data_IF_409766737001
#
_entry.id   IF_409766737001
#
_cell.length_a   1.000
_cell.length_b   1.000
_cell.length_c   1.000
_cell.angle_alpha   90.00
_cell.angle_beta   90.00
_cell.angle_gamma   90.00
#
_symmetry.space_group_name_H-M   'P 1'
#
loop_
_entity.id
_entity.type
_entity.pdbx_description
1 polymer ?
#
# COMPACT_ATOMS: atom_id res chain seq x y z
N UNK A 1 3.54 -42.53 -9.56
CA UNK A 1 3.07 -41.62 -8.35
C UNK A 1 2.68 -40.26 -8.71
N UNK A 2 1.42 -40.25 -8.02
CA UNK A 2 0.89 -39.13 -8.49
C UNK A 2 0.78 -38.07 -7.13
N UNK A 3 1.87 -37.18 -7.38
CA UNK A 3 2.04 -35.31 -6.53
C UNK A 3 0.77 -35.22 -6.92
N UNK A 4 0.00 -34.86 -5.46
CA UNK A 4 -1.36 -33.71 -5.50
C UNK A 4 -0.58 -32.06 -5.16
N UNK A 5 -0.51 -31.75 -6.00
CA UNK A 5 -0.52 -29.79 -5.39
C UNK A 5 -1.46 -29.44 -5.10
N UNK A 6 -1.82 -29.48 -3.81
CA UNK A 6 -2.60 -28.74 -3.02
C UNK A 6 -2.55 -27.46 -3.43
N UNK A 7 -2.85 -26.59 -4.63
CA UNK A 7 -3.15 -25.25 -4.49
C UNK A 7 -4.04 -25.19 -3.63
N UNK A 8 -3.06 -24.45 -2.65
CA UNK A 8 -3.78 -23.63 -2.29
C UNK A 8 -4.13 -22.35 -2.67
N UNK A 9 -5.30 -22.10 -3.32
CA UNK A 9 -5.83 -20.75 -3.90
C UNK A 9 -4.95 -20.08 -2.74
N UNK A 10 -4.45 -18.68 -3.24
CA UNK A 10 -4.36 -17.42 -2.61
C UNK A 10 -5.31 -17.01 -1.77
N UNK A 11 -6.42 -17.01 -2.87
CA UNK A 11 -7.67 -16.62 -1.96
C UNK A 11 -8.42 -17.13 -0.96
N UNK A 12 -7.56 -18.29 -0.28
CA UNK A 12 -8.06 -19.17 0.97
C UNK A 12 -7.43 -18.52 2.20
N UNK A 13 -6.39 -17.46 1.96
CA UNK A 13 -5.77 -17.05 3.18
C UNK A 13 -6.79 -16.04 4.00
N UNK A 14 -7.51 -17.04 4.56
CA UNK A 14 -8.61 -16.44 4.96
C UNK A 14 -8.44 -16.42 7.25
N UNK A 15 -7.80 -15.79 7.48
CA UNK A 15 -8.64 -14.89 8.76
C UNK A 15 -8.54 -15.83 10.14
N UNK A 16 -7.44 -17.02 10.28
CA UNK A 16 -7.11 -18.05 11.58
C UNK A 16 -5.74 -17.73 11.33
N UNK A 17 -5.16 -18.05 12.83
CA UNK A 17 -3.74 -18.37 12.99
C UNK A 17 -3.35 -19.43 11.68
N UNK A 18 -3.79 -20.04 11.88
CA UNK A 18 -3.49 -21.33 11.28
C UNK A 18 -3.26 -21.36 9.68
N UNK A 19 -3.70 -20.09 9.15
CA UNK A 19 -3.49 -19.97 7.87
C UNK A 19 -2.02 -18.98 7.57
N UNK A 20 -1.85 -17.85 8.50
CA UNK A 20 -0.82 -17.13 8.73
C UNK A 20 0.44 -18.30 9.15
N UNK A 21 0.29 -19.58 9.36
CA UNK A 21 0.91 -20.62 9.82
C UNK A 21 1.08 -20.83 8.52
N UNK A 22 0.29 -21.41 8.03
CA UNK A 22 0.28 -22.33 6.56
C UNK A 22 1.31 -21.42 5.47
N UNK A 23 0.71 -19.78 5.51
CA UNK A 23 2.12 -18.90 4.60
C UNK A 23 3.22 -19.04 5.14
N UNK A 24 3.51 -19.18 6.41
CA UNK A 24 4.78 -18.96 6.91
C UNK A 24 5.35 -20.06 6.38
N UNK A 25 4.85 -21.26 7.16
CA UNK A 25 5.48 -22.76 6.37
C UNK A 25 5.33 -23.20 5.04
N UNK A 26 4.86 -22.15 4.17
CA UNK A 26 4.74 -22.08 2.58
C UNK A 26 5.94 -21.32 2.17
N UNK A 27 6.24 -20.75 2.73
CA UNK A 27 7.51 -19.32 2.57
C UNK A 27 8.82 -20.32 3.02
N UNK A 28 9.23 -21.08 4.38
CA UNK A 28 10.06 -21.82 4.97
C UNK A 28 10.16 -22.60 4.03
N UNK A 29 8.91 -23.67 3.52
CA UNK A 29 9.06 -24.57 2.76
C UNK A 29 9.70 -24.25 0.85
N UNK A 30 9.61 -23.08 0.74
CA UNK A 30 10.30 -22.20 -0.38
C UNK A 30 9.51 -22.15 -1.67
N UNK A 31 8.22 -22.35 -1.20
CA UNK A 31 6.83 -22.43 -2.26
C UNK A 31 6.56 -20.86 -2.44
N UNK A 32 6.65 -20.26 -1.45
CA UNK A 32 6.16 -18.22 -1.71
C UNK A 32 7.54 -18.12 -1.22
N UNK A 33 7.68 -16.71 -1.61
CA UNK A 33 8.35 -15.49 -1.01
C UNK A 33 7.90 -14.35 -0.84
N UNK A 34 8.19 -13.47 0.06
CA UNK A 34 7.77 -12.34 0.45
C UNK A 34 9.18 -11.38 0.06
N UNK A 35 8.59 -9.89 -0.26
CA UNK A 35 9.02 -8.47 -0.10
C UNK A 35 8.59 -8.11 0.22
N UNK A 36 9.51 -7.20 1.63
CA UNK A 36 9.09 -6.14 2.15
C UNK A 36 8.81 -4.70 2.02
N UNK A 37 8.03 -3.89 1.89
CA UNK A 37 7.49 -2.30 1.80
C UNK A 37 7.39 -1.46 2.93
N UNK A 38 7.50 -0.45 2.31
CA UNK A 38 6.92 1.10 3.37
C UNK A 38 5.33 1.34 3.97
N UNK A 39 4.48 0.59 2.59
CA UNK A 39 3.02 0.40 2.81
C UNK A 39 2.62 0.52 4.34
N UNK A 40 1.60 1.24 4.55
CA UNK A 40 0.86 1.10 5.55
C UNK A 40 -0.76 1.35 5.90
N UNK A 41 -1.02 1.93 5.12
CA UNK A 41 -2.28 2.67 4.43
C UNK A 41 -3.16 1.80 3.82
N UNK A 42 -3.76 0.94 4.56
CA UNK A 42 -4.54 -0.17 3.86
C UNK A 42 -5.28 0.20 2.19
N UNK A 43 -6.15 1.17 2.42
CA UNK A 43 -7.13 1.89 1.83
C UNK A 43 -6.07 2.77 0.46
N UNK A 44 -4.86 3.18 0.80
CA UNK A 44 -4.05 3.57 -0.08
C UNK A 44 -4.11 2.75 -0.83
N UNK A 45 -3.04 1.32 -0.46
CA UNK A 45 -2.87 0.46 -1.31
C UNK A 45 -3.91 -0.47 -1.94
N UNK A 46 -4.87 -0.23 -1.40
CA UNK A 46 -6.13 -0.85 -2.65
C UNK A 46 -6.42 -0.05 -3.78
N UNK A 47 -6.12 1.01 -3.25
CA UNK A 47 -6.38 2.37 -4.61
C UNK A 47 -5.49 2.10 -5.58
N UNK A 48 -4.29 1.95 -4.88
CA UNK A 48 -3.23 1.99 -6.02
C UNK A 48 -3.20 0.94 -7.24
N UNK A 49 -3.62 -0.77 -6.51
CA UNK A 49 -3.60 -1.30 -6.71
C UNK A 49 -4.68 -1.96 -7.56
N UNK A 50 -5.63 -1.26 -7.77
CA UNK A 50 -6.70 -0.52 -8.54
C UNK A 50 -6.66 -0.19 -9.60
N UNK A 51 -5.74 1.05 -9.55
CA UNK A 51 -4.68 1.66 -11.02
C UNK A 51 -4.08 1.11 -11.65
N UNK A 52 -3.55 -0.19 -11.52
CA UNK A 52 -2.42 -1.13 -12.49
C UNK A 52 -3.59 -2.36 -12.49
N UNK A 53 -5.08 -2.26 -12.35
CA UNK A 53 -6.18 -2.92 -12.98
C UNK A 53 -6.43 -4.29 -12.32
N UNK A 54 -5.87 -4.41 -11.19
CA UNK A 54 -5.56 -5.06 -10.09
C UNK A 54 -7.15 -5.54 -9.30
N UNK A 55 -7.69 -6.36 -9.51
CA UNK A 55 -8.43 -7.14 -8.69
C UNK A 55 -8.12 -7.09 -7.24
N UNK A 56 -8.96 -6.01 -6.16
CA UNK A 56 -8.69 -6.09 -5.21
C UNK A 56 -9.53 -6.57 -4.27
N UNK A 57 -9.68 -7.53 -3.24
CA UNK A 57 -10.36 -8.22 -2.52
C UNK A 57 -10.37 -8.02 -1.25
N UNK A 58 -10.63 -7.08 -0.33
CA UNK A 58 -10.46 -6.99 1.12
C UNK A 58 -11.10 -7.93 2.12
N UNK A 59 -10.23 -8.59 3.01
CA UNK A 59 -11.18 -9.27 3.91
C UNK A 59 -9.57 -8.79 5.48
N UNK A 60 -10.84 -8.33 6.19
CA UNK A 60 -10.40 -7.47 7.67
C UNK A 60 -8.60 -7.62 7.95
N UNK A 61 -7.60 -8.02 7.55
CA UNK A 61 -6.07 -7.98 7.39
C UNK A 61 -5.30 -8.65 6.76
N UNK A 62 -5.86 -8.97 5.26
CA UNK A 62 -5.35 -9.14 4.13
C UNK A 62 -6.11 -8.99 2.77
N UNK A 63 -5.06 -8.72 1.58
CA UNK A 63 -5.06 -7.90 0.34
C UNK A 63 -5.34 -9.00 -0.23
N UNK A 64 -5.47 -9.67 -1.62
CA UNK A 64 -5.56 -10.31 -2.63
C UNK A 64 -5.78 -9.70 -3.82
N UNK A 65 -4.77 -9.52 -4.39
CA UNK A 65 -4.60 -8.68 -5.83
C UNK A 65 -4.10 -9.87 -6.68
N UNK A 66 -5.23 -9.80 -8.20
CA UNK A 66 -4.82 -10.18 -9.03
C UNK A 66 -4.68 -9.65 -10.28
N UNK A 67 -3.64 -9.98 -11.58
CA UNK A 67 -3.46 -9.06 -12.80
C UNK A 67 -2.75 -10.38 -13.65
N UNK A 68 -4.21 -10.65 -14.54
CA UNK A 68 -3.84 -11.81 -15.45
C UNK A 68 -4.05 -13.13 -14.74
N UNK A 69 -2.95 -13.91 -14.73
CA UNK A 69 -3.13 -15.47 -13.76
C UNK A 69 -1.99 -15.16 -12.74
N UNK A 70 -1.24 -13.93 -12.68
CA UNK A 70 -0.57 -13.56 -11.15
C UNK A 70 -1.57 -13.36 -10.30
N UNK A 71 -0.86 -14.14 -9.40
CA UNK A 71 -1.89 -14.28 -8.01
C UNK A 71 -0.94 -13.95 -6.82
N UNK A 72 -1.27 -12.48 -6.35
CA UNK A 72 -0.53 -11.88 -4.77
C UNK A 72 -1.01 -11.87 -3.75
N UNK A 73 -0.68 -11.80 -2.46
CA UNK A 73 -1.08 -11.56 -1.56
C UNK A 73 -0.46 -10.20 -0.98
N UNK A 74 -1.35 -9.38 0.02
CA UNK A 74 -0.36 -8.76 0.93
C UNK A 74 -0.85 -8.93 2.53
N UNK A 75 0.48 -8.94 3.06
CA UNK A 75 0.09 -9.40 4.61
C UNK A 75 0.73 -8.25 5.37
N UNK A 76 -0.04 -7.90 6.46
CA UNK A 76 0.04 -6.81 7.73
C UNK A 76 1.37 -7.43 8.44
N UNK A 77 2.74 -6.80 8.44
CA UNK A 77 3.71 -7.12 9.39
C UNK A 77 3.17 -6.33 10.81
N UNK A 78 4.12 -6.87 12.13
CA UNK A 78 3.82 -6.44 13.44
C UNK A 78 4.29 -4.30 13.35
N UNK A 79 5.16 -4.07 12.40
CA UNK A 79 5.48 -2.61 12.32
C UNK A 79 4.46 -1.99 11.98
N UNK A 80 3.28 -2.03 10.92
CA UNK A 80 1.87 -1.89 10.43
C UNK A 80 2.28 -1.80 8.90
N UNK A 81 3.62 -2.20 8.68
CA UNK A 81 3.49 -2.48 7.01
C UNK A 81 3.28 -3.53 6.63
N UNK A 82 2.83 -3.59 5.01
CA UNK A 82 2.74 -4.55 4.31
C UNK A 82 3.59 -5.13 3.75
N UNK A 83 3.67 -6.34 3.35
CA UNK A 83 4.64 -7.04 2.15
C UNK A 83 3.62 -7.73 1.37
N UNK A 84 3.85 -8.03 0.38
CA UNK A 84 3.90 -8.24 -1.11
C UNK A 84 4.24 -10.06 -0.85
N UNK A 85 3.61 -11.54 -0.58
CA UNK A 85 3.86 -12.48 -1.01
C UNK A 85 3.48 -12.81 -2.44
N UNK A 86 3.99 -13.87 -3.26
CA UNK A 86 4.42 -14.13 -4.47
C UNK A 86 4.60 -15.54 -4.41
N UNK A 87 4.39 -16.53 -5.20
CA UNK A 87 4.93 -17.82 -5.52
C UNK A 87 5.61 -17.51 -6.58
N UNK A 88 6.32 -19.00 -6.49
CA UNK A 88 7.73 -19.47 -7.14
C UNK A 88 7.51 -19.11 -8.70
N UNK A 89 6.00 -18.67 -9.78
CA UNK A 89 6.22 -18.69 -10.54
C UNK A 89 6.49 -17.63 -11.17
N UNK A 90 6.50 -16.58 -10.26
CA UNK A 90 6.96 -14.80 -10.68
C UNK A 90 8.39 -14.78 -10.07
N UNK A 91 9.00 -14.30 -11.08
CA UNK A 91 10.77 -13.94 -10.84
C UNK A 91 10.65 -12.91 -9.61
N UNK A 92 11.41 -12.90 -9.02
CA UNK A 92 11.53 -12.10 -7.51
C UNK A 92 11.76 -10.44 -8.39
N UNK A 93 12.56 -10.51 -9.49
CA UNK A 93 12.79 -8.76 -10.49
C UNK A 93 11.26 -8.58 -10.86
N UNK A 94 10.64 -9.49 -11.63
CA UNK A 94 9.18 -8.25 -12.21
C UNK A 94 8.27 -8.62 -10.39
N UNK A 95 8.19 -9.59 -9.17
CA UNK A 95 7.32 -8.88 -8.32
C UNK A 95 8.07 -7.42 -7.70
N UNK A 96 9.29 -7.16 -7.69
CA UNK A 96 9.91 -6.41 -7.47
C UNK A 96 9.27 -4.69 -8.25
N UNK A 97 10.15 -5.00 -9.16
CA UNK A 97 9.69 -4.04 -10.45
C UNK A 97 7.77 -3.47 -10.12
N UNK A 98 6.90 -4.27 -10.19
CA UNK A 98 5.66 -4.13 -9.69
C UNK A 98 5.26 -3.59 -8.38
N UNK A 99 6.13 -3.90 -7.43
CA UNK A 99 5.94 -3.29 -6.44
C UNK A 99 6.12 -2.21 -6.25
N UNK A 100 7.74 -1.48 -7.06
CA UNK A 100 8.11 -0.08 -7.05
C UNK A 100 6.88 0.37 -7.33
N UNK A 101 6.54 0.02 -9.00
CA UNK A 101 5.24 0.78 -9.98
C UNK A 101 3.82 0.79 -8.48
N UNK A 102 3.80 0.44 -7.60
CA UNK A 102 2.95 0.58 -6.91
C UNK A 102 2.98 0.96 -6.01
N UNK A 103 4.33 1.39 -5.79
CA UNK A 103 4.65 1.72 -4.50
C UNK A 103 5.04 3.18 -4.67
N UNK A 104 5.17 3.58 -6.38
CA UNK A 104 5.19 5.01 -6.77
C UNK A 104 3.89 5.85 -6.84
N UNK A 105 2.55 5.24 -6.91
CA UNK A 105 1.06 5.96 -6.98
C UNK A 105 0.94 5.83 -5.59
N UNK A 106 0.99 4.98 -4.67
CA UNK A 106 0.71 5.45 -3.57
C UNK A 106 1.15 6.45 -2.47
N UNK A 107 2.68 6.63 -3.21
CA UNK A 107 2.98 7.32 -2.59
C UNK A 107 2.73 9.02 -3.50
N UNK A 108 2.19 8.93 -4.40
CA UNK A 108 1.17 10.09 -5.42
C UNK A 108 -0.01 10.29 -4.41
N UNK A 109 -0.90 9.67 -4.49
CA UNK A 109 -2.09 9.51 -3.63
C UNK A 109 -1.68 9.45 -2.12
N UNK A 110 -0.92 9.31 -1.45
CA UNK A 110 -0.41 10.26 -0.07
C UNK A 110 -0.07 11.47 -0.24
N UNK A 111 0.52 12.10 -1.15
CA UNK A 111 0.79 13.22 -1.01
C UNK A 111 -0.60 14.05 -1.57
N UNK A 112 -1.34 13.62 -2.20
CA UNK A 112 -2.78 14.14 -2.40
C UNK A 112 -3.65 14.02 -2.00
N UNK A 113 -3.66 13.43 -1.07
CA UNK A 113 -4.77 12.91 0.27
C UNK A 113 -4.05 14.12 1.32
N UNK A 114 -3.19 13.97 1.97
CA UNK A 114 -1.91 14.96 2.32
C UNK A 114 -2.28 16.60 2.27
N UNK A 115 -2.06 17.07 0.74
CA UNK A 115 -2.49 18.00 0.16
C UNK A 115 -3.68 18.83 0.92
N UNK A 116 -5.08 17.67 0.14
CA UNK A 116 -6.53 18.05 0.60
C UNK A 116 -6.65 18.24 1.85
N UNK A 117 -6.09 17.56 3.25
CA UNK A 117 -6.41 17.36 4.66
C UNK A 117 -5.95 18.93 4.80
N UNK A 118 -4.76 18.76 4.36
CA UNK A 118 -3.31 20.67 4.81
C UNK A 118 -4.46 21.82 4.25
N UNK A 119 -4.95 21.59 2.70
CA UNK A 119 -5.72 22.81 3.04
C UNK A 119 -7.03 22.76 3.33
N UNK A 120 -7.63 22.03 3.70
CA UNK A 120 -9.02 21.97 4.43
C UNK A 120 -8.69 22.67 6.04
N UNK A 121 -7.55 22.16 6.13
CA UNK A 121 -7.68 22.43 7.59
C UNK A 121 -7.00 24.35 8.19
N UNK A 122 -6.12 24.30 6.77
CA UNK A 122 -5.60 25.97 6.65
C UNK A 122 -6.44 27.03 7.01
N UNK A 123 -7.84 26.33 5.41
CA UNK A 123 -9.19 26.97 5.47
C UNK A 123 -9.86 27.33 6.99
N UNK A 124 -9.81 26.36 7.69
CA UNK A 124 -10.83 26.11 8.59
C UNK A 124 -10.25 26.92 10.14
N UNK A 125 -9.10 26.86 10.41
CA UNK A 125 -7.80 28.03 10.92
C UNK A 125 -7.70 29.36 10.52
N UNK A 126 -8.28 29.56 9.51
CA UNK A 126 -8.29 31.18 8.92
C UNK A 126 -6.61 31.49 8.49
N UNK A 127 -5.82 30.12 8.15
CA UNK A 127 -4.90 30.69 7.24
C UNK A 127 -4.99 30.97 5.70
N UNK A 128 -4.16 31.67 5.00
CA UNK A 128 -4.52 32.35 3.88
C UNK A 128 -3.00 31.88 3.07
N UNK A 129 -3.23 30.72 2.22
CA UNK A 129 -2.09 29.89 0.74
C UNK A 129 -1.62 31.47 0.90
N UNK A 130 -0.13 31.59 1.08
CA UNK A 130 0.23 32.85 0.55
C UNK A 130 1.31 32.24 -1.22
N UNK A 131 1.87 30.96 -1.10
CA UNK A 131 2.77 30.18 -1.85
C UNK A 131 2.92 29.11 -1.83
N UNK A 132 2.66 28.48 -2.93
CA UNK A 132 2.55 27.26 -3.83
C UNK A 132 3.86 26.93 -4.32
N UNK A 133 4.64 26.06 -4.17
CA UNK A 133 5.79 26.37 -5.12
C UNK A 133 6.15 24.17 -5.24
N UNK A 134 6.34 23.46 -6.37
CA UNK A 134 6.55 22.34 -6.90
C UNK A 134 8.57 21.99 -7.05
N UNK A 135 9.30 21.03 -6.20
CA UNK A 135 10.37 21.09 -6.36
C UNK A 135 11.23 20.06 -7.78
N UNK A 136 11.97 20.19 -8.03
CA UNK A 136 12.22 19.17 -9.03
C UNK A 136 12.07 17.75 -8.46
N UNK A 137 12.15 17.23 -7.24
CA UNK A 137 11.86 16.15 -6.72
C UNK A 137 10.52 15.56 -6.43
N UNK A 138 9.42 16.24 -7.16
CA UNK A 138 7.97 16.29 -6.96
C UNK A 138 7.61 16.77 -5.54
N UNK A 139 8.35 17.22 -5.00
CA UNK A 139 7.93 17.87 -3.38
C UNK A 139 7.11 19.42 -3.18
N UNK A 140 6.18 19.31 -2.46
CA UNK A 140 5.66 20.45 -2.22
C UNK A 140 5.75 21.28 -1.14
N UNK A 141 5.93 22.25 -1.78
CA UNK A 141 6.06 23.37 -0.26
C UNK A 141 5.16 24.67 -0.85
N UNK A 142 4.31 24.40 0.64
CA UNK A 142 3.37 26.16 0.91
C UNK A 142 3.76 26.51 2.18
N UNK A 143 3.75 27.92 1.70
CA UNK A 143 3.77 28.85 2.92
C UNK A 143 2.77 29.35 3.31
N UNK A 144 2.05 29.73 4.52
CA UNK A 144 0.72 30.35 4.97
C UNK A 144 0.96 31.59 6.00
N UNK A 145 -0.04 32.29 5.58
CA UNK A 145 0.08 33.81 5.84
C UNK A 145 -0.61 33.49 7.42
N UNK A 146 -0.39 33.41 8.76
CA UNK A 146 -0.89 33.45 10.04
C UNK A 146 -1.73 35.15 10.14
N UNK A 147 -2.89 35.43 10.29
CA UNK A 147 -3.60 36.09 10.52
C UNK A 147 -3.27 36.63 12.10
N UNK A 148 -2.73 37.23 12.48
CA UNK A 148 -2.75 37.59 14.56
C UNK A 148 -3.86 38.15 14.54
N UNK A 149 -4.41 37.58 15.64
CA UNK A 149 -5.89 37.74 15.96
C UNK A 149 -5.22 39.19 16.96
N UNK A 150 -5.36 40.20 16.96
CA UNK A 150 -4.96 41.53 17.91
C UNK A 150 -5.90 41.33 18.78
N UNK A 151 -5.81 40.76 19.72
CA UNK A 151 -6.38 41.71 20.87
C UNK A 151 -6.26 42.70 21.02
N UNK A 152 -7.10 43.78 20.91
CA UNK A 152 -6.89 44.83 21.52
C UNK A 152 -7.73 44.57 22.79
N UNK A 153 -7.25 45.02 23.83
CA UNK A 153 -7.17 44.85 24.77
C UNK A 153 -8.01 46.52 25.46
#
# INVERSE_FOLDING_TARGET
MSLSVVLVPLALAAANSAVSFAIKDKVEEGVLYRIETNMKDESILAEALKGFGCQVELNEQTFHSTIGEIQMAFQQQEDGTFSGIFNESVSTDEATEFLQDVQKEYIRIVQKQTYEKLMARAKAEGLVLEQESTNEDDSIVLTFQVKESLKIE
#
